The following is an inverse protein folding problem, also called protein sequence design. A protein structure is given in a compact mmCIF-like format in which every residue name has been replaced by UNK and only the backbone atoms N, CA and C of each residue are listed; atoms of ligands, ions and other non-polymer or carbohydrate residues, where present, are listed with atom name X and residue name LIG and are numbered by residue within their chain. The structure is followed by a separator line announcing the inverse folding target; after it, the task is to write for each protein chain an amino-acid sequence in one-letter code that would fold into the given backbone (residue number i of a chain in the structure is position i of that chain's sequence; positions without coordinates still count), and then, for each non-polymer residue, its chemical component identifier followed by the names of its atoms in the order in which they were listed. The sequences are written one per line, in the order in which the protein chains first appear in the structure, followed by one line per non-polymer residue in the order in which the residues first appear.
data_IF_174185479898
#
_entry.id   IF_174185479898
#
_cell.length_a   1.000
_cell.length_b   1.000
_cell.length_c   1.000
_cell.angle_alpha   90.00
_cell.angle_beta   90.00
_cell.angle_gamma   90.00
#
_symmetry.space_group_name_H-M   'P 1'
#
loop_
_entity.id
_entity.type
_entity.pdbx_description
1 polymer ?
#
# COMPACT_ATOMS: atom_id res chain seq x y z
N UNK A 1 5.55 -4.63 -2.35
CA UNK A 1 6.41 -4.89 -3.36
C UNK A 1 6.02 -3.46 -4.00
N UNK A 2 7.13 -3.02 -5.20
CA UNK A 2 6.91 -2.21 -5.60
C UNK A 2 7.01 -1.68 -6.69
N UNK A 3 6.44 -1.18 -7.64
CA UNK A 3 7.06 -0.25 -8.97
C UNK A 3 6.64 0.85 -9.30
N UNK A 4 7.37 1.56 -10.01
CA UNK A 4 8.13 2.79 -10.61
C UNK A 4 7.35 2.69 -12.13
N UNK A 5 6.87 3.65 -12.13
CA UNK A 5 6.15 4.12 -13.84
C UNK A 5 6.15 5.65 -14.38
N UNK A 6 5.95 6.39 -15.25
CA UNK A 6 5.61 7.16 -15.97
C UNK A 6 4.34 7.57 -16.20
N UNK A 7 3.09 8.07 -15.53
CA UNK A 7 1.75 8.88 -15.75
C UNK A 7 1.76 9.44 -17.09
N UNK A 8 2.74 9.50 -18.00
CA UNK A 8 2.52 10.13 -19.00
C UNK A 8 1.79 9.29 -20.60
N UNK A 9 1.74 8.10 -20.95
CA UNK A 9 0.97 7.12 -21.22
C UNK A 9 0.21 6.14 -20.61
N UNK A 10 -0.63 6.04 -20.93
CA UNK A 10 -1.35 4.70 -20.26
C UNK A 10 -0.69 3.35 -20.82
N UNK A 11 -0.09 3.28 -21.60
CA UNK A 11 0.97 1.87 -21.94
C UNK A 11 2.07 1.81 -20.74
N UNK A 12 2.46 2.31 -19.93
CA UNK A 12 3.53 2.57 -19.09
C UNK A 12 2.65 2.13 -17.76
N UNK A 13 1.21 2.58 -17.20
CA UNK A 13 0.95 2.23 -16.19
C UNK A 13 0.16 0.68 -16.46
N UNK A 14 -0.32 0.31 -17.50
CA UNK A 14 -0.92 -1.72 -17.92
C UNK A 14 0.43 -2.37 -17.80
N UNK A 15 1.66 -1.51 -18.28
CA UNK A 15 2.92 -2.13 -18.06
C UNK A 15 3.40 -2.57 -16.77
N UNK A 16 3.35 -1.62 -15.84
CA UNK A 16 3.54 -1.55 -14.77
C UNK A 16 2.44 -2.40 -13.46
N UNK A 17 1.22 -2.50 -13.87
CA UNK A 17 0.18 -3.42 -13.58
C UNK A 17 0.62 -5.01 -13.58
N UNK A 18 1.10 -5.47 -15.71
CA UNK A 18 1.26 -6.35 -15.43
C UNK A 18 2.56 -6.72 -14.95
N UNK A 19 4.10 -5.99 -14.99
CA UNK A 19 4.83 -6.44 -14.14
C UNK A 19 4.51 -6.72 -12.54
N UNK A 20 3.78 -5.85 -12.06
CA UNK A 20 3.20 -5.97 -10.47
C UNK A 20 2.78 -7.50 -10.60
N UNK A 21 1.70 -7.92 -11.35
CA UNK A 21 0.80 -8.60 -11.05
C UNK A 21 1.38 -10.38 -11.53
N UNK A 22 2.65 -10.36 -12.36
CA UNK A 22 3.70 -11.37 -12.32
C UNK A 22 4.72 -11.62 -11.60
N UNK A 23 4.82 -10.67 -10.91
CA UNK A 23 6.10 -10.74 -9.62
C UNK A 23 4.63 -11.52 -8.42
N UNK A 24 3.97 -10.98 -8.28
CA UNK A 24 3.21 -11.67 -7.41
C UNK A 24 2.80 -12.72 -7.67
N UNK A 25 2.67 -13.03 -8.48
CA UNK A 25 2.43 -14.47 -8.67
C UNK A 25 3.60 -15.66 -8.76
N UNK A 26 5.05 -14.70 -9.09
CA UNK A 26 5.87 -15.73 -8.80
C UNK A 26 6.17 -15.70 -7.18
N UNK A 27 6.02 -14.68 -6.57
CA UNK A 27 5.44 -14.32 -4.78
C UNK A 27 5.26 -15.65 -4.61
N UNK A 28 3.54 -15.40 -4.91
CA UNK A 28 2.49 -16.52 -4.66
C UNK A 28 3.12 -18.14 -4.81
N UNK A 29 3.82 -18.52 -6.21
CA UNK A 29 4.31 -20.21 -5.95
C UNK A 29 5.06 -20.53 -5.33
N UNK A 30 6.42 -19.56 -4.99
CA UNK A 30 7.42 -19.22 -3.97
C UNK A 30 6.71 -19.51 -2.53
N UNK A 31 5.70 -19.33 -2.15
CA UNK A 31 5.30 -19.04 -0.66
C UNK A 31 4.19 -20.20 -0.64
N UNK A 32 3.97 -20.93 -1.56
CA UNK A 32 3.18 -22.54 -1.58
C UNK A 32 4.28 -23.38 -1.39
N UNK A 33 5.16 -23.56 -2.36
CA UNK A 33 5.89 -24.39 -1.70
C UNK A 33 6.69 -24.52 -0.37
N UNK A 34 6.94 -22.97 -0.21
CA UNK A 34 7.37 -22.92 1.84
C UNK A 34 6.29 -23.64 2.29
N UNK A 35 4.67 -23.89 2.15
CA UNK A 35 3.85 -23.85 2.56
C UNK A 35 3.14 -22.57 3.09
N UNK A 36 3.00 -21.48 2.95
CA UNK A 36 3.00 -20.52 3.18
C UNK A 36 1.70 -19.86 2.50
N UNK A 37 1.00 -19.26 2.49
CA UNK A 37 -0.76 -18.74 1.48
C UNK A 37 -0.36 -17.03 1.67
N UNK A 38 -0.57 -16.53 0.76
CA UNK A 38 -0.80 -15.06 0.47
C UNK A 38 -2.13 -15.23 1.08
N UNK A 39 -2.36 -13.91 1.43
CA UNK A 39 -3.90 -13.68 1.73
C UNK A 39 -4.87 -12.37 1.11
N UNK A 40 -5.42 -13.09 -0.35
CA UNK A 40 -5.41 -11.86 -1.44
C UNK A 40 -6.56 -11.12 -0.59
N UNK A 41 -7.66 -11.31 0.14
CA UNK A 41 -8.12 -10.88 0.75
C UNK A 41 -7.60 -9.39 1.22
N UNK A 42 -6.50 -9.21 2.32
CA UNK A 42 -5.67 -8.83 3.18
C UNK A 42 -4.86 -8.02 1.99
N UNK A 43 -4.34 -7.70 0.92
CA UNK A 43 -3.62 -7.36 0.27
C UNK A 43 -4.46 -5.66 -0.42
N UNK A 44 -3.39 -4.88 0.01
CA UNK A 44 -3.75 -3.28 -0.29
C UNK A 44 -3.10 -2.64 -1.15
N UNK A 45 -3.46 -1.83 -2.10
CA UNK A 45 -2.77 -1.13 -3.14
C UNK A 45 -2.85 -0.13 -3.21
N UNK A 46 -1.42 1.09 -2.77
CA UNK A 46 -1.68 2.33 -3.11
C UNK A 46 -0.64 2.99 -4.23
N UNK A 47 -1.36 4.07 -4.66
CA UNK A 47 -0.78 4.52 -5.87
C UNK A 47 -0.12 5.88 -4.94
N UNK A 48 1.09 6.00 -5.59
CA UNK A 48 1.92 7.34 -4.68
C UNK A 48 2.16 7.87 -5.51
N UNK A 49 2.04 9.38 -5.59
CA UNK A 49 2.49 10.51 -6.47
C UNK A 49 2.31 11.91 -5.99
N UNK A 50 2.56 12.97 -6.73
CA UNK A 50 2.32 13.65 -6.56
C UNK A 50 0.60 14.48 -6.93
N UNK A 51 -0.19 14.93 -6.84
CA UNK A 51 -1.63 15.30 -7.56
C UNK A 51 -1.45 15.27 -8.33
N UNK A 52 -0.63 16.14 -9.25
CA UNK A 52 -1.18 16.24 -10.98
C UNK A 52 0.12 14.70 -11.28
N UNK A 53 0.23 14.22 -11.14
CA UNK A 53 0.36 12.89 -11.48
C UNK A 53 -0.37 11.95 -11.39
N UNK A 54 -1.14 11.67 -9.74
CA UNK A 54 -2.21 11.05 -9.76
C UNK A 54 -3.40 11.24 -10.82
N UNK A 55 -3.35 12.78 -11.10
CA UNK A 55 -4.45 12.84 -11.93
C UNK A 55 -4.39 12.27 -13.34
N UNK A 56 -3.31 11.88 -13.74
CA UNK A 56 -3.54 11.16 -15.14
C UNK A 56 -3.55 10.15 -15.17
N UNK A 57 -3.45 9.59 -14.04
CA UNK A 57 -3.72 8.04 -14.19
C UNK A 57 -5.50 7.43 -14.42
N UNK A 58 -5.24 6.72 -15.53
CA UNK A 58 -6.87 5.88 -15.54
C UNK A 58 -7.05 4.97 -14.33
N UNK A 59 -8.41 4.74 -14.08
CA UNK A 59 -9.09 3.89 -13.16
C UNK A 59 -8.51 2.68 -13.60
N UNK A 60 -8.06 1.79 -12.29
CA UNK A 60 -6.80 0.54 -12.40
C UNK A 60 -7.14 -0.18 -11.08
N UNK A 61 -7.01 -1.54 -11.50
CA UNK A 61 -6.66 -2.23 -9.93
C UNK A 61 -5.73 -3.53 -10.27
N UNK A 62 -5.23 -4.62 -9.45
CA UNK A 62 -4.31 -5.41 -9.75
C UNK A 62 -4.60 -6.56 -9.22
N UNK A 63 -4.88 -7.44 -10.24
CA UNK A 63 -5.33 -8.78 -10.01
C UNK A 63 -3.90 -9.31 -8.58
N UNK A 64 -4.68 -9.64 -7.70
CA UNK A 64 -4.29 -11.22 -6.81
C UNK A 64 -4.94 -12.10 -6.95
N UNK A 65 -4.40 -13.15 -7.55
CA UNK A 65 -4.88 -14.19 -7.75
C UNK A 65 -6.34 -14.53 -7.91
N UNK A 66 -7.65 -14.61 -7.41
CA UNK A 66 -8.65 -14.47 -7.72
C UNK A 66 -8.77 -13.19 -7.20
N UNK A 67 -8.70 -12.51 -6.33
CA UNK A 67 -8.95 -10.99 -6.37
C UNK A 67 -8.71 -9.66 -6.56
N UNK A 68 -9.85 -8.53 -6.81
CA UNK A 68 -9.37 -7.46 -7.97
C UNK A 68 -8.39 -6.57 -6.71
N UNK A 69 -7.65 -6.21 -6.39
CA UNK A 69 -7.27 -5.10 -5.47
C UNK A 69 -6.84 -3.94 -6.16
N UNK A 70 -8.15 -3.06 -5.12
CA UNK A 70 -8.53 -1.38 -5.67
C UNK A 70 -7.49 -0.55 -4.70
N UNK A 71 -7.00 0.67 -5.93
CA UNK A 71 -6.33 1.80 -5.07
C UNK A 71 -7.26 1.60 -3.86
N UNK A 72 -6.27 2.08 -2.82
CA UNK A 72 -6.83 2.52 -1.03
C UNK A 72 -6.14 3.80 -0.95
N UNK A 73 -7.03 4.96 -0.38
CA UNK A 73 -6.20 6.28 0.22
C UNK A 73 -4.97 5.97 0.98
N UNK A 74 -4.97 5.09 2.05
CA UNK A 74 -4.10 4.94 2.92
C UNK A 74 -4.11 3.41 3.27
N UNK A 75 -3.16 3.31 3.38
CA UNK A 75 -2.47 1.43 3.71
C UNK A 75 -1.37 1.73 4.67
N UNK A 76 -1.13 0.73 5.72
CA UNK A 76 -0.23 0.12 6.44
C UNK A 76 1.18 -0.92 5.83
N UNK A 77 2.40 0.20 5.99
CA UNK A 77 3.74 -0.51 5.53
C UNK A 77 4.27 -0.65 6.69
N UNK A 78 4.62 -2.01 6.99
CA UNK A 78 5.55 -2.23 7.88
C UNK A 78 5.67 -1.14 9.33
N UNK A 79 4.32 -0.80 9.70
CA UNK A 79 3.75 0.01 10.93
C UNK A 79 3.44 1.59 10.70
N UNK A 80 4.21 1.56 9.28
CA UNK A 80 3.88 3.35 8.81
C UNK A 80 2.75 3.40 8.37
N UNK A 81 1.92 4.69 8.56
CA UNK A 81 0.33 4.72 7.95
C UNK A 81 0.55 5.97 6.32
N UNK A 82 1.05 5.45 4.94
CA UNK A 82 1.08 6.14 4.14
C UNK A 82 -0.05 6.68 3.35
N UNK A 83 -0.26 7.61 3.16
CA UNK A 83 -1.23 8.11 2.39
C UNK A 83 -0.52 8.24 1.01
N UNK A 84 -1.53 8.72 -0.26
CA UNK A 84 -1.06 8.65 -1.91
C UNK A 84 -0.22 10.00 -1.80
N UNK A 85 -0.08 10.78 -1.07
CA UNK A 85 0.40 12.49 -1.32
C UNK A 85 1.40 12.32 -0.37
N UNK A 86 1.86 11.33 0.34
CA UNK A 86 3.13 11.53 1.36
C UNK A 86 2.72 12.11 2.65
N UNK A 87 1.94 12.37 2.79
CA UNK A 87 1.56 14.12 4.18
C UNK A 87 1.84 13.44 5.02
N UNK A 88 2.04 12.02 5.59
CA UNK A 88 2.17 11.16 6.97
C UNK A 88 1.48 12.06 7.84
N UNK A 89 0.34 12.53 7.85
CA UNK A 89 -0.53 13.21 8.68
C UNK A 89 -1.35 12.11 9.93
N UNK A 90 -1.69 11.13 9.14
CA UNK A 90 -2.27 9.90 9.65
C UNK A 90 -1.20 9.56 10.43
N UNK A 91 0.18 9.07 9.95
CA UNK A 91 1.06 8.43 10.88
C UNK A 91 1.21 9.43 12.13
N UNK A 92 1.66 10.57 11.98
CA UNK A 92 2.16 11.56 12.70
C UNK A 92 1.08 11.20 13.83
N UNK A 93 0.03 11.83 13.70
CA UNK A 93 -1.69 12.18 14.38
C UNK A 93 -1.87 10.79 15.22
N UNK A 94 -1.58 9.36 14.92
CA UNK A 94 -1.82 8.08 15.55
C UNK A 94 -0.83 7.89 16.47
N UNK A 95 0.83 8.51 16.15
CA UNK A 95 2.14 7.98 16.80
C UNK A 95 1.92 9.18 18.21
N UNK A 96 1.57 10.14 17.69
CA UNK A 96 1.36 11.29 18.82
C UNK A 96 0.58 11.37 19.82
N UNK A 97 -0.76 10.47 19.31
CA UNK A 97 -2.21 9.81 20.16
C UNK A 97 -1.54 9.13 20.84
N UNK A 98 -0.85 7.79 20.32
CA UNK A 98 -0.57 6.61 21.52
C UNK A 98 0.61 7.15 22.69
N UNK A 99 1.76 7.90 22.35
CA UNK A 99 2.95 8.62 23.21
C UNK A 99 1.57 9.63 23.92
N UNK A 100 0.44 10.04 24.13
CA UNK A 100 0.25 11.24 24.91
C UNK A 100 -0.77 9.87 25.80
N UNK A 101 -1.52 9.00 25.63
CA UNK A 101 -1.91 7.75 26.00
C UNK A 101 -0.89 7.40 26.67
N UNK A 102 0.13 6.98 26.75
CA UNK A 102 0.83 6.41 27.53
C UNK A 102 1.48 6.97 28.33
N UNK A 103 1.56 8.09 28.37
CA UNK A 103 1.84 9.39 29.23
C UNK A 103 1.04 9.60 30.05
N UNK A 104 -0.11 10.18 29.76
CA UNK A 104 -1.28 10.02 30.77
C UNK A 104 -1.22 8.88 32.10
N UNK A 105 -1.28 7.70 31.70
CA UNK A 105 -1.02 6.43 32.28
C UNK A 105 0.05 6.10 33.12
N UNK A 106 1.44 6.82 32.41
CA UNK A 106 2.54 6.62 33.35
C UNK A 106 1.78 7.98 34.85
N UNK A 107 1.50 8.72 34.11
CA UNK A 107 0.87 10.03 35.63
C UNK A 107 0.10 9.65 36.73
N UNK A 108 -0.94 8.78 35.99
CA UNK A 108 -2.13 8.18 37.11
C UNK A 108 -1.77 7.22 37.82
N UNK A 109 -0.48 6.60 37.81
CA UNK A 109 0.46 5.59 38.51
C UNK A 109 1.74 6.03 39.56
N UNK A 110 1.95 7.32 39.10
CA UNK A 110 2.40 7.86 39.82
C UNK A 110 2.44 8.37 40.89
#
# INVERSE_FOLDING_TARGET
LYVSFKPDYPCDQCEAISVMESCVNDLRKWMIQDKLKLNDGKTELLIIGSKQQLHKLNPCHVRVGNADVLPVPIARDLGVWLDSNLKMSCHITKTCGAAFYWLHNIKRIS
#
